data_IF_446641654236
#
_entry.id   IF_446641654236
#
_cell.length_a   1.000
_cell.length_b   1.000
_cell.length_c   1.000
_cell.angle_alpha   90.00
_cell.angle_beta   90.00
_cell.angle_gamma   90.00
#
_symmetry.space_group_name_H-M   'P 1'
#
loop_
_entity.id
_entity.type
_entity.pdbx_description
1 polymer ?
#
# COMPACT_ATOMS: atom_id res chain seq x y z
N UNK A 1 23.44 -19.85 -23.53
CA UNK A 1 23.05 -19.68 -23.07
C UNK A 1 22.51 -19.60 -22.63
N UNK A 2 22.68 -19.37 -22.67
CA UNK A 2 22.30 -19.33 -21.90
C UNK A 2 21.53 -18.88 -21.30
N UNK A 3 21.81 -19.06 -21.54
CA UNK A 3 21.41 -18.77 -20.63
C UNK A 3 20.55 -18.03 -20.08
N UNK A 4 20.70 -18.02 -20.37
CA UNK A 4 20.03 -17.53 -20.02
C UNK A 4 19.16 -17.58 -19.37
N UNK A 5 19.19 -18.10 -20.33
CA UNK A 5 18.32 -18.13 -19.41
C UNK A 5 18.18 -18.16 -18.81
N UNK A 6 18.25 -18.16 -19.36
CA UNK A 6 17.34 -18.07 -18.10
C UNK A 6 17.27 -17.62 -17.64
N UNK A 7 16.77 -17.47 -17.25
CA UNK A 7 16.40 -17.84 -17.47
C UNK A 7 15.72 -17.50 -16.14
N UNK A 8 15.52 -17.19 -16.31
CA UNK A 8 14.89 -17.03 -15.92
C UNK A 8 14.75 -16.67 -14.91
N UNK A 9 14.27 -17.06 -15.44
CA UNK A 9 13.80 -16.30 -14.13
C UNK A 9 12.88 -16.33 -14.00
N UNK A 10 13.29 -16.07 -13.72
CA UNK A 10 12.60 -15.73 -13.08
C UNK A 10 11.73 -15.97 -12.66
N UNK A 11 12.39 -16.03 -12.97
CA UNK A 11 11.38 -15.98 -12.07
C UNK A 11 11.71 -15.79 -11.17
N UNK A 12 12.39 -16.02 -11.59
CA UNK A 12 11.77 -15.58 -10.62
C UNK A 12 11.26 -15.07 -9.92
N UNK A 13 10.21 -15.66 -9.85
CA UNK A 13 9.05 -14.48 -9.00
C UNK A 13 9.57 -14.11 -7.99
N UNK A 14 10.05 -13.30 -7.73
CA UNK A 14 9.75 -12.80 -6.55
C UNK A 14 9.04 -11.81 -6.21
N UNK A 15 8.44 -11.62 -4.97
CA UNK A 15 7.96 -10.63 -4.62
C UNK A 15 7.97 -9.32 -5.19
N UNK A 16 8.96 -8.71 -5.65
CA UNK A 16 8.88 -7.42 -5.99
C UNK A 16 8.78 -7.58 -7.55
N UNK A 17 8.94 -8.63 -8.15
CA UNK A 17 9.09 -8.77 -9.47
C UNK A 17 7.15 -8.85 -9.85
N UNK A 18 6.52 -9.35 -8.67
CA UNK A 18 5.18 -9.30 -8.53
C UNK A 18 4.62 -7.93 -8.51
N UNK A 19 5.14 -6.59 -8.28
CA UNK A 19 4.76 -5.61 -8.32
C UNK A 19 3.92 -5.27 -9.63
N UNK A 20 4.78 -6.17 -10.88
CA UNK A 20 3.93 -5.94 -12.11
C UNK A 20 2.69 -6.78 -12.24
N UNK A 21 2.37 -7.50 -11.41
CA UNK A 21 1.07 -8.60 -11.69
C UNK A 21 0.57 -8.05 -9.96
N UNK A 22 -0.60 -8.05 -10.90
CA UNK A 22 -1.22 -8.06 -9.47
C UNK A 22 -1.60 -9.19 -8.65
N UNK A 23 -1.86 -9.13 -7.51
CA UNK A 23 -1.88 -10.21 -6.74
C UNK A 23 -3.55 -10.58 -7.35
N UNK A 24 -3.65 -12.33 -6.89
CA UNK A 24 -4.89 -12.17 -7.15
C UNK A 24 -6.17 -12.48 -6.80
N UNK A 25 -7.10 -11.50 -7.09
CA UNK A 25 -8.26 -10.86 -6.12
C UNK A 25 -9.63 -12.24 -6.44
N UNK A 26 -10.22 -12.38 -5.07
CA UNK A 26 -11.63 -12.54 -5.27
C UNK A 26 -12.72 -12.51 -6.15
N UNK A 27 -13.43 -13.30 -6.38
CA UNK A 27 -14.63 -13.38 -7.28
C UNK A 27 -15.02 -11.54 -7.29
N UNK A 28 -15.74 -11.10 -5.77
CA UNK A 28 -15.90 -9.89 -5.63
C UNK A 28 -15.18 -8.86 -5.35
N UNK A 29 -13.76 -8.73 -6.02
CA UNK A 29 -13.22 -7.78 -6.00
C UNK A 29 -12.36 -7.26 -4.72
N UNK A 30 -13.21 -8.16 -3.50
CA UNK A 30 -12.82 -7.12 -2.48
C UNK A 30 -11.98 -7.62 -1.30
N UNK A 31 -11.13 -8.71 -1.90
CA UNK A 31 -9.94 -9.47 -1.09
C UNK A 31 -8.70 -9.53 -2.23
N UNK A 32 -7.13 -9.77 -1.95
CA UNK A 32 -6.34 -10.23 -2.85
C UNK A 32 -5.68 -11.55 -1.71
N UNK A 33 -5.19 -12.44 -2.81
CA UNK A 33 -4.92 -13.49 -1.97
C UNK A 33 -3.24 -13.93 -2.00
N UNK A 34 -2.46 -13.60 -0.87
CA UNK A 34 -1.22 -13.52 -0.83
C UNK A 34 -1.12 -14.65 0.22
N UNK A 35 0.03 -15.91 0.04
CA UNK A 35 0.30 -16.76 0.85
C UNK A 35 -0.60 -17.69 1.51
N UNK A 36 -1.76 -17.33 0.65
CA UNK A 36 -2.81 -18.29 1.33
C UNK A 36 -3.85 -17.70 2.20
N UNK A 37 -3.08 -16.14 2.36
CA UNK A 37 -4.59 -15.40 3.05
C UNK A 37 -4.96 -14.54 2.51
N UNK A 38 -6.09 -13.56 2.98
CA UNK A 38 -7.23 -12.63 1.98
C UNK A 38 -6.24 -11.82 2.59
N UNK A 39 -6.38 -10.45 2.19
CA UNK A 39 -6.35 -9.16 2.39
C UNK A 39 -7.28 -8.46 1.95
N UNK A 40 -7.53 -7.08 2.66
CA UNK A 40 -8.52 -6.48 1.38
C UNK A 40 -8.24 -5.89 0.75
N UNK A 41 -8.33 -5.93 -0.36
CA UNK A 41 -7.60 -5.16 -1.43
C UNK A 41 -7.96 -3.37 -1.22
N UNK A 42 -7.01 -2.63 -2.02
CA UNK A 42 -7.28 -1.38 -2.27
C UNK A 42 -8.63 -1.26 -2.74
N UNK A 43 -9.21 0.13 -2.67
CA UNK A 43 -10.36 0.63 -3.18
C UNK A 43 -10.32 0.95 -4.78
N UNK A 44 -11.01 0.48 -5.25
CA UNK A 44 -10.92 0.50 -6.72
C UNK A 44 -11.16 2.11 -7.36
N UNK A 45 -12.04 2.74 -6.57
CA UNK A 45 -12.71 3.99 -6.71
C UNK A 45 -11.29 4.63 -6.98
N UNK A 46 -10.42 4.73 -6.41
CA UNK A 46 -9.07 5.84 -5.87
C UNK A 46 -8.50 6.19 -7.07
N UNK A 47 -8.52 7.44 -7.47
CA UNK A 47 -7.95 8.02 -8.93
C UNK A 47 -6.41 7.65 -8.79
N UNK A 48 -5.97 7.46 -10.24
CA UNK A 48 -4.99 6.87 -9.73
C UNK A 48 -4.07 7.71 -9.39
N UNK A 49 -3.50 9.44 -9.48
CA UNK A 49 -2.80 10.58 -9.10
C UNK A 49 -2.93 10.33 -7.56
N UNK A 50 -4.23 9.73 -6.90
CA UNK A 50 -4.29 9.22 -5.88
C UNK A 50 -3.54 7.97 -4.95
N UNK A 51 -3.95 6.81 -5.42
CA UNK A 51 -3.38 5.43 -5.41
C UNK A 51 -2.08 5.65 -5.51
N UNK A 52 -1.04 6.30 -6.30
CA UNK A 52 0.43 6.28 -6.49
C UNK A 52 0.65 7.15 -5.61
N UNK A 53 0.51 7.89 -4.68
CA UNK A 53 1.06 8.41 -3.63
C UNK A 53 0.44 8.30 -2.86
N UNK A 54 -0.66 7.74 -2.09
CA UNK A 54 -0.62 6.71 -0.79
C UNK A 54 0.17 5.68 -0.95
N UNK A 55 0.68 4.87 -2.82
CA UNK A 55 1.93 3.82 -1.92
C UNK A 55 2.80 4.22 -2.42
N UNK A 56 3.04 5.69 -2.55
CA UNK A 56 4.61 6.11 -2.37
C UNK A 56 4.45 6.12 -0.90
N UNK A 57 3.58 6.99 -0.26
CA UNK A 57 4.04 7.30 1.34
C UNK A 57 3.85 6.01 2.61
N UNK A 58 3.58 4.98 1.60
CA UNK A 58 3.49 3.84 2.30
C UNK A 58 4.86 2.89 2.16
N UNK A 59 5.40 3.09 0.84
CA UNK A 59 6.32 2.77 0.52
C UNK A 59 7.82 3.73 1.67
N UNK A 60 7.47 4.86 1.54
CA UNK A 60 8.49 5.83 2.58
C UNK A 60 7.95 5.27 3.81
N UNK A 61 6.96 4.72 4.29
CA UNK A 61 6.67 4.97 5.84
C UNK A 61 7.66 3.25 6.03
N UNK A 62 7.11 1.68 5.23
CA UNK A 62 8.05 0.76 5.47
C UNK A 62 9.56 0.57 5.30
N UNK A 63 9.73 1.92 4.75
CA UNK A 63 11.07 1.96 5.24
C UNK A 63 11.53 2.32 6.25
N UNK A 64 11.09 3.26 6.59
CA UNK A 64 11.12 4.02 8.01
C UNK A 64 11.11 3.14 9.54
N UNK A 65 10.34 2.41 8.99
CA UNK A 65 9.88 1.35 9.83
C UNK A 65 11.57 0.05 9.97
N UNK A 66 11.88 -0.13 9.05
CA UNK A 66 13.19 -0.51 9.04
C UNK A 66 14.27 -0.24 9.68
N UNK A 67 14.45 1.19 9.64
CA UNK A 67 15.24 2.08 9.93
C UNK A 67 15.17 1.96 11.42
N UNK A 68 14.04 2.58 11.76
CA UNK A 68 13.83 2.74 12.81
C UNK A 68 14.06 1.44 14.14
N UNK A 69 14.01 0.46 13.87
CA UNK A 69 14.08 -1.11 14.37
C UNK A 69 15.80 -0.97 14.39
N UNK A 70 16.37 -0.78 13.19
CA UNK A 70 17.71 -0.82 13.03
C UNK A 70 18.41 0.03 14.43
N UNK A 71 17.58 1.17 14.35
CA UNK A 71 18.28 2.00 15.38
C UNK A 71 17.75 2.05 16.88
N UNK A 72 17.11 0.88 16.96
CA UNK A 72 16.24 0.66 18.35
C UNK A 72 15.81 2.32 18.58
N UNK A 73 15.09 2.92 18.11
CA UNK A 73 14.43 4.31 18.03
C UNK A 73 13.11 3.91 17.77
N UNK A 74 12.22 3.82 19.39
CA UNK A 74 10.82 3.47 19.86
C UNK A 74 10.07 4.90 19.07
N UNK A 75 10.54 5.92 19.11
CA UNK A 75 9.41 7.28 18.70
C UNK A 75 9.58 6.91 17.16
N UNK A 76 10.69 7.05 16.71
CA UNK A 76 11.06 7.06 15.12
C UNK A 76 10.16 5.26 14.79
N UNK A 77 10.43 4.54 15.55
CA UNK A 77 9.14 3.53 14.82
C UNK A 77 7.68 3.51 15.21
N UNK A 78 7.56 4.02 16.46
CA UNK A 78 5.95 4.67 16.53
C UNK A 78 5.47 5.60 15.19
N UNK A 79 6.11 6.28 15.21
CA UNK A 79 6.14 7.38 14.38
C UNK A 79 5.22 6.70 12.69
N UNK A 80 6.95 5.79 11.80
CA UNK A 80 6.41 5.21 10.89
C UNK A 80 5.32 4.25 10.77
N UNK A 81 5.42 3.68 12.08
CA UNK A 81 3.84 2.59 11.69
C UNK A 81 2.54 3.38 11.63
N UNK A 82 2.28 4.34 12.02
CA UNK A 82 1.64 5.47 12.36
C UNK A 82 1.51 5.78 11.03
N UNK A 83 2.30 6.01 9.79
CA UNK A 83 2.59 6.42 8.56
C UNK A 83 1.42 5.42 7.82
N UNK A 84 2.60 4.39 8.28
CA UNK A 84 1.63 2.87 7.62
C UNK A 84 0.34 2.89 7.72
N UNK A 85 -0.08 3.16 8.97
CA UNK A 85 -1.57 2.82 9.16
C UNK A 85 -2.29 4.04 8.14
N UNK A 86 -1.70 5.06 8.10
CA UNK A 86 -2.50 6.39 7.29
C UNK A 86 -2.81 5.55 6.08
N UNK A 87 -1.51 5.38 5.63
CA UNK A 87 -1.63 4.87 4.37
C UNK A 87 -2.63 3.87 3.59
N UNK A 88 -2.38 2.71 4.32
CA UNK A 88 -3.39 2.04 4.41
C UNK A 88 -5.00 2.15 4.61
N UNK A 89 -4.82 2.98 5.33
CA UNK A 89 -6.24 3.98 5.51
C UNK A 89 -7.20 4.34 4.57
N UNK A 90 -6.29 5.40 4.00
CA UNK A 90 -6.56 5.36 2.60
C UNK A 90 -6.54 5.13 0.97
N UNK A 91 -6.26 4.16 1.19
CA UNK A 91 -6.04 2.92 0.57
C UNK A 91 -7.72 2.28 0.48
N UNK A 92 -8.22 2.33 1.29
CA UNK A 92 -9.24 1.33 1.67
C UNK A 92 -9.11 0.15 2.17
N UNK A 93 -7.38 -0.34 2.46
CA UNK A 93 -7.12 -1.49 3.07
C UNK A 93 -7.23 -1.67 4.36
N UNK A 94 -7.78 -0.49 5.55
CA UNK A 94 -7.90 -0.86 6.53
C UNK A 94 -9.23 0.45 7.01
N UNK A 95 -9.81 -0.11 8.34
CA UNK A 95 -10.90 0.67 8.85
C UNK A 95 -12.23 0.48 8.15
N UNK A 96 -13.23 1.21 8.16
CA UNK A 96 -14.45 0.90 7.69
C UNK A 96 -14.26 0.45 6.08
N UNK A 97 -15.06 -1.09 5.65
CA UNK A 97 -14.63 -1.58 4.18
C UNK A 97 -15.20 -0.04 3.49
N UNK A 98 -14.43 -0.21 2.33
CA UNK A 98 -14.50 0.35 1.39
C UNK A 98 -16.06 0.30 0.31
N UNK A 99 -16.18 -1.03 0.28
CA UNK A 99 -17.52 -1.70 -0.62
C UNK A 99 -18.91 -1.47 0.15
N UNK A 100 -18.65 -0.44 1.88
CA UNK A 100 -19.79 -0.17 2.44
C UNK A 100 -20.07 1.30 2.97
N UNK A 101 -18.54 1.97 1.67
CA UNK A 101 -18.91 3.44 1.88
C UNK A 101 -18.96 3.99 0.49
N UNK A 102 -20.14 5.52 0.42
CA UNK A 102 -20.63 5.76 -0.63
C UNK A 102 -19.28 6.71 -1.28
N UNK A 103 -19.14 7.33 -2.69
CA UNK A 103 -18.25 7.97 -3.16
C UNK A 103 -17.79 9.44 -2.43
N UNK A 104 -18.41 9.77 -1.55
CA UNK A 104 -18.38 11.00 -1.04
C UNK A 104 -17.86 10.62 0.54
N UNK A 105 -17.96 9.14 1.17
CA UNK A 105 -17.26 9.14 2.08
C UNK A 105 -15.62 8.35 1.88
N UNK A 106 -15.55 7.66 1.00
CA UNK A 106 -14.23 6.97 0.31
C UNK A 106 -13.31 8.50 0.04
N UNK A 107 -13.68 9.64 -0.95
CA UNK A 107 -13.39 10.84 -1.12
C UNK A 107 -12.14 11.31 0.12
N UNK A 108 -13.67 11.34 0.94
CA UNK A 108 -13.21 11.87 2.74
C UNK A 108 -12.14 10.90 2.76
N UNK A 109 -12.16 9.73 2.81
CA UNK A 109 -10.89 8.67 3.64
C UNK A 109 -9.58 9.31 3.11
N UNK A 110 -9.76 9.22 1.40
CA UNK A 110 -8.45 9.48 1.25
C UNK A 110 -7.56 10.68 1.15
N UNK A 111 -9.02 11.33 1.25
CA UNK A 111 -8.12 13.24 0.99
C UNK A 111 -7.65 13.46 2.36
N UNK A 112 -8.66 12.94 3.72
CA UNK A 112 -7.79 13.29 4.91
C UNK A 112 -6.39 12.49 5.26
N UNK A 113 -6.36 11.19 4.37
CA UNK A 113 -4.92 10.53 4.43
C UNK A 113 -3.94 11.43 4.11
N UNK A 114 -4.01 11.46 2.90
CA UNK A 114 -3.14 12.76 2.15
C UNK A 114 -3.17 13.81 2.99
N UNK A 115 -3.79 14.24 3.41
CA UNK A 115 -3.33 15.62 4.41
C UNK A 115 -2.78 15.17 5.83
N UNK A 116 -2.99 14.36 6.28
CA UNK A 116 -1.95 13.79 7.19
C UNK A 116 -0.83 13.02 7.27
N UNK A 117 -0.86 12.33 5.36
CA UNK A 117 0.85 11.87 5.13
C UNK A 117 1.22 13.26 4.55
N UNK A 118 0.86 14.35 3.49
CA UNK A 118 1.83 15.16 2.84
C UNK A 118 2.37 16.10 3.65
N UNK A 119 3.69 16.53 3.91
CA UNK A 119 3.81 17.42 4.09
C UNK A 119 3.36 18.90 4.39
N UNK A 120 3.22 19.93 5.65
CA UNK A 120 2.99 21.10 5.48
C UNK A 120 2.91 21.56 4.07
N UNK A 121 2.00 22.88 3.72
CA UNK A 121 2.26 23.54 2.26
C UNK A 121 2.86 22.66 0.81
N UNK A 122 2.60 21.54 0.70
CA UNK A 122 2.84 20.20 -0.12
C UNK A 122 1.35 20.85 -1.32
N UNK A 123 0.97 20.89 -2.47
CA UNK A 123 -0.13 21.01 -3.08
C UNK A 123 -0.09 19.64 -3.85
N UNK A 124 -1.50 19.10 -3.76
CA UNK A 124 -1.87 18.06 -4.44
C UNK A 124 -2.64 18.53 -5.95
#
# INVERSE_FOLDING_TARGET
MSRFARGTPAQQGTAWHDACVPAPRTPDGRWIVVGGRRWRAADPELPEPVRARLLHHLGTARSAVRTAKRTDDDAALAAARARVGAAKHGLGERGTPWWEQDSDARRERWTAALDELDPPGVQR
#
